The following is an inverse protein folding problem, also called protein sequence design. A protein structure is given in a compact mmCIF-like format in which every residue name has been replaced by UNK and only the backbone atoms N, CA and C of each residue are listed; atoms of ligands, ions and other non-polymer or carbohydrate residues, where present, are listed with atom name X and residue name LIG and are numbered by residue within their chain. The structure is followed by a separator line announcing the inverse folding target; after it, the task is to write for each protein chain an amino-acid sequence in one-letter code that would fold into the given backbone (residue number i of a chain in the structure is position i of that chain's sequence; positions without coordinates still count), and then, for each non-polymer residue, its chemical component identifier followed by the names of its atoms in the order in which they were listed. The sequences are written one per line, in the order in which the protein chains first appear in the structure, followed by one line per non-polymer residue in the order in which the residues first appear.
data_IF_288512833360
#
_entry.id   IF_288512833360
#
_cell.length_a   1.000
_cell.length_b   1.000
_cell.length_c   1.000
_cell.angle_alpha   90.00
_cell.angle_beta   90.00
_cell.angle_gamma   90.00
#
_symmetry.space_group_name_H-M   'P 1'
#
loop_
_entity.id
_entity.type
_entity.pdbx_description
1 polymer ?
#
# COMPACT_ATOMS: atom_id res chain seq x y z
N UNK A 1 -17.11 4.06 14.08
CA UNK A 1 -15.79 3.99 13.52
C UNK A 1 -15.47 5.39 13.10
N UNK A 2 -14.06 5.43 12.87
CA UNK A 2 -13.43 6.47 12.07
C UNK A 2 -15.02 7.19 10.99
N UNK A 3 -14.96 6.25 10.01
CA UNK A 3 -16.08 6.62 8.96
C UNK A 3 -17.03 7.67 9.43
N UNK A 4 -18.08 7.12 10.62
CA UNK A 4 -18.98 8.00 10.78
C UNK A 4 -18.63 9.41 11.52
N UNK A 5 -17.53 9.49 11.67
CA UNK A 5 -17.10 11.25 11.83
C UNK A 5 -16.46 11.57 10.60
N UNK A 6 -16.13 11.01 9.66
CA UNK A 6 -15.69 11.66 8.22
C UNK A 6 -17.12 12.19 7.49
N UNK A 7 -18.23 11.27 7.17
CA UNK A 7 -19.20 11.46 7.41
C UNK A 7 -19.79 12.79 7.32
N UNK A 8 -19.99 12.70 8.80
CA UNK A 8 -20.64 14.07 9.27
C UNK A 8 -20.19 15.77 9.30
N UNK A 9 -18.50 15.01 8.64
CA UNK A 9 -17.79 16.76 8.07
C UNK A 9 -17.95 16.42 6.77
N UNK A 10 -18.92 15.80 5.76
CA UNK A 10 -18.57 15.97 4.23
C UNK A 10 -17.86 15.02 3.80
N UNK A 11 -16.95 13.91 4.35
CA UNK A 11 -16.24 13.12 3.74
C UNK A 11 -14.78 13.15 4.25
N UNK A 12 -14.17 12.45 3.62
CA UNK A 12 -12.92 11.96 4.21
C UNK A 12 -11.66 10.99 3.11
N UNK A 13 -10.30 10.85 3.33
CA UNK A 13 -9.76 9.56 2.66
C UNK A 13 -9.15 9.00 3.69
N UNK A 14 -8.83 7.76 3.51
CA UNK A 14 -8.37 6.61 4.18
C UNK A 14 -7.10 5.91 3.11
N UNK A 15 -5.98 5.52 3.54
CA UNK A 15 -5.20 4.96 3.14
C UNK A 15 -4.07 3.84 4.10
N UNK A 16 -5.01 2.60 3.67
CA UNK A 16 -4.56 1.15 4.41
C UNK A 16 -3.40 1.06 3.92
N UNK A 17 -2.58 0.49 4.81
CA UNK A 17 -1.42 -0.50 4.18
C UNK A 17 -1.35 -1.97 3.47
N UNK A 18 -1.13 -2.34 2.31
CA UNK A 18 -0.89 -3.29 1.85
C UNK A 18 0.46 -3.92 2.15
N UNK A 19 0.79 -4.54 1.16
CA UNK A 19 2.37 -5.26 0.43
C UNK A 19 2.32 -5.97 -1.09
N UNK A 20 3.73 -5.94 -1.43
CA UNK A 20 3.73 -6.56 -2.41
C UNK A 20 3.64 -7.81 -2.17
N UNK A 21 4.07 -8.55 -1.10
CA UNK A 21 4.11 -9.80 -0.52
C UNK A 21 2.26 -10.18 -0.58
N UNK A 22 0.79 -9.81 -1.42
CA UNK A 22 -0.27 -9.89 -1.94
C UNK A 22 -0.42 -10.69 -2.81
N UNK A 23 1.03 -10.43 -4.04
CA UNK A 23 0.75 -11.22 -5.23
C UNK A 23 2.46 -12.10 -4.94
N UNK A 24 2.97 -12.55 -4.27
CA UNK A 24 3.75 -13.57 -4.35
C UNK A 24 3.53 -15.05 -3.57
N UNK A 25 2.17 -15.09 -2.88
CA UNK A 25 1.51 -16.26 -2.86
C UNK A 25 2.05 -17.39 -1.96
N UNK A 26 2.65 -16.84 -1.00
CA UNK A 26 3.96 -17.61 -0.25
C UNK A 26 4.36 -17.68 1.32
N UNK A 27 3.03 -16.97 1.98
CA UNK A 27 2.86 -17.20 3.35
C UNK A 27 1.59 -16.10 4.03
N UNK A 28 1.62 -16.44 5.27
CA UNK A 28 0.72 -15.92 5.88
C UNK A 28 0.70 -14.57 5.75
N UNK A 29 1.46 -13.56 6.06
CA UNK A 29 1.44 -12.09 5.80
C UNK A 29 0.91 -11.71 4.78
N UNK A 30 1.36 -12.87 3.18
CA UNK A 30 0.77 -12.34 1.87
C UNK A 30 -0.71 -12.61 2.63
N UNK A 31 -1.19 -13.72 2.40
CA UNK A 31 -2.66 -13.82 2.33
C UNK A 31 -3.47 -12.57 3.43
N UNK A 32 -2.89 -11.94 4.28
CA UNK A 32 -3.23 -11.48 4.83
C UNK A 32 -3.54 -9.87 4.82
N UNK A 33 -2.06 -9.65 3.57
CA UNK A 33 -2.23 -8.32 2.52
C UNK A 33 -3.16 -8.36 1.20
N UNK A 34 -3.57 -9.94 1.16
CA UNK A 34 -4.66 -9.90 0.03
C UNK A 34 -6.05 -9.63 0.51
N UNK A 35 -6.25 -10.07 1.80
CA UNK A 35 -7.29 -9.45 2.79
C UNK A 35 -7.52 -8.10 2.89
N UNK A 36 -6.66 -7.24 2.98
CA UNK A 36 -6.12 -5.64 3.19
C UNK A 36 -6.58 -5.04 1.69
N UNK A 37 -6.28 -5.64 0.75
CA UNK A 37 -6.62 -5.22 -0.55
C UNK A 37 -8.09 -5.12 -1.09
N UNK A 38 -8.35 -6.53 -0.69
CA UNK A 38 -10.13 -6.63 -0.60
C UNK A 38 -11.26 -6.01 0.07
N UNK A 39 -10.60 -5.76 1.52
CA UNK A 39 -11.03 -4.91 2.25
C UNK A 39 -11.15 -3.25 2.02
N UNK A 40 -9.82 -3.08 1.62
CA UNK A 40 -9.78 -2.01 0.57
C UNK A 40 -11.07 -1.73 -0.26
N UNK A 41 -11.31 -2.08 -1.27
CA UNK A 41 -12.02 -2.15 -2.59
C UNK A 41 -13.24 -2.63 -1.54
N UNK A 42 -13.65 -2.81 -0.81
CA UNK A 42 -15.26 -3.65 -0.67
C UNK A 42 -15.59 -1.93 0.55
N UNK A 43 -14.26 -1.79 1.08
CA UNK A 43 -14.68 -0.04 1.77
C UNK A 43 -15.18 1.25 0.79
N UNK A 44 -14.06 1.06 -0.37
CA UNK A 44 -14.55 2.18 -1.41
C UNK A 44 -15.85 1.92 -1.82
N UNK A 45 -16.07 0.85 -2.20
CA UNK A 45 -17.54 0.84 -2.69
C UNK A 45 -18.92 1.25 -1.38
N UNK A 46 -18.81 0.71 -0.34
CA UNK A 46 -19.81 1.23 0.52
C UNK A 46 -19.39 2.75 0.83
N UNK A 47 -18.36 3.00 0.88
CA UNK A 47 -18.01 4.38 1.64
C UNK A 47 -18.51 5.64 0.87
N UNK A 48 -18.08 5.40 -0.73
CA UNK A 48 -18.16 6.31 -1.45
C UNK A 48 -19.23 7.45 -1.84
N UNK A 49 -20.40 6.91 -1.66
CA UNK A 49 -22.00 7.28 -1.37
C UNK A 49 -22.00 8.38 -0.36
N UNK A 50 -20.93 8.58 0.55
CA UNK A 50 -20.57 9.64 1.85
C UNK A 50 -19.14 10.33 1.51
N UNK A 51 -18.50 10.70 0.61
CA UNK A 51 -17.62 11.07 -0.27
C UNK A 51 -16.27 10.55 0.89
N UNK A 52 -16.31 9.77 1.06
CA UNK A 52 -15.44 9.02 1.94
C UNK A 52 -14.29 8.24 0.45
N UNK A 53 -13.60 8.41 0.28
CA UNK A 53 -12.17 7.54 -0.63
C UNK A 53 -11.46 6.92 0.39
N UNK A 54 -11.21 5.70 0.33
CA UNK A 54 -9.95 4.10 0.48
C UNK A 54 -9.53 3.68 -0.50
N UNK A 55 -8.24 3.91 -0.05
CA UNK A 55 -6.94 3.51 -1.03
C UNK A 55 -6.11 2.82 -0.27
N UNK A 56 -5.35 1.76 -0.78
CA UNK A 56 -3.90 1.06 -0.53
C UNK A 56 -2.77 2.17 -0.99
N UNK A 57 -1.61 1.41 -0.24
CA UNK A 57 -0.59 1.64 -0.12
C UNK A 57 0.04 0.36 -0.28
N UNK A 58 0.49 -0.55 -1.39
CA UNK A 58 1.54 -1.66 -1.76
C UNK A 58 3.03 -1.76 -1.87
N UNK A 59 4.10 -0.89 -0.70
CA UNK A 59 5.02 -0.94 -0.38
C UNK A 59 5.69 -2.43 -0.98
N UNK A 60 6.79 -2.33 -1.63
CA UNK A 60 7.91 -3.52 -1.64
C UNK A 60 8.64 -3.77 -0.82
N UNK A 61 10.37 -4.06 -1.10
CA UNK A 61 10.90 -4.35 -0.20
C UNK A 61 11.45 -2.88 0.59
N UNK A 62 11.20 -2.53 1.57
CA UNK A 62 12.11 -1.07 2.41
C UNK A 62 13.02 -1.53 3.37
N UNK A 63 13.67 -0.98 3.26
CA UNK A 63 15.31 -0.75 4.32
C UNK A 63 14.71 0.02 5.41
N UNK A 64 14.43 -1.01 6.61
CA UNK A 64 13.65 -0.95 7.81
C UNK A 64 14.67 -1.35 8.82
N UNK A 65 14.85 -1.15 10.33
CA UNK A 65 15.39 -1.61 11.00
C UNK A 65 15.31 -3.22 11.15
N UNK A 66 13.68 -3.46 11.15
CA UNK A 66 13.24 -4.38 11.54
C UNK A 66 13.14 -5.44 10.41
N UNK A 67 13.37 -5.05 9.36
CA UNK A 67 13.77 -5.81 7.81
C UNK A 67 15.39 -6.26 7.90
N UNK A 68 16.23 -5.41 8.32
CA UNK A 68 17.59 -5.39 8.40
C UNK A 68 17.84 -6.63 9.40
N UNK A 69 17.09 -6.67 10.59
CA UNK A 69 17.02 -7.99 11.32
C UNK A 69 17.13 -9.25 11.09
N UNK A 70 15.67 -8.94 10.29
CA UNK A 70 14.63 -10.67 9.96
C UNK A 70 15.31 -10.52 8.53
N UNK A 71 15.96 -10.19 7.68
CA UNK A 71 16.31 -10.40 6.35
C UNK A 71 17.82 -10.56 6.11
N UNK A 72 18.75 -11.75 6.05
CA UNK A 72 20.25 -12.07 6.01
C UNK A 72 20.34 -10.96 4.72
N UNK A 73 21.76 -10.40 5.03
CA UNK A 73 22.61 -9.38 3.47
C UNK A 73 22.72 -10.17 2.15
N UNK A 74 22.67 -11.56 2.35
CA UNK A 74 22.87 -12.49 0.87
C UNK A 74 21.62 -12.50 0.00
N UNK A 75 20.46 -12.55 1.05
CA UNK A 75 19.18 -12.25 -0.04
C UNK A 75 18.74 -11.23 -0.35
N UNK A 76 18.90 -9.31 0.64
CA UNK A 76 19.19 -9.01 0.20
C UNK A 76 19.70 -8.00 -1.35
N UNK A 77 20.56 -8.88 -1.44
CA UNK A 77 21.41 -8.91 -2.99
C UNK A 77 20.69 -9.18 -4.34
N UNK A 78 19.69 -10.67 -3.60
CA UNK A 78 18.96 -11.31 -4.70
C UNK A 78 17.68 -10.46 -5.08
N UNK A 79 17.01 -10.02 -3.43
CA UNK A 79 15.97 -9.35 -3.82
C UNK A 79 16.30 -7.73 -4.52
N UNK A 80 17.57 -7.26 -4.23
CA UNK A 80 17.64 -5.55 -5.23
C UNK A 80 17.85 -6.36 -6.60
N UNK A 81 18.50 -7.31 -7.29
CA UNK A 81 18.69 -7.84 -8.38
C UNK A 81 17.19 -8.15 -8.94
N UNK A 82 15.79 -8.02 -7.98
CA UNK A 82 14.40 -8.78 -9.09
C UNK A 82 14.02 -6.70 -9.26
N UNK A 83 14.29 -6.12 -8.26
CA UNK A 83 13.85 -4.75 -8.25
C UNK A 83 14.63 -4.05 -9.99
N UNK A 84 13.61 -3.52 -10.70
CA UNK A 84 13.72 -2.68 -11.58
C UNK A 84 14.47 -1.41 -11.62
N UNK A 85 14.55 -0.88 -10.47
CA UNK A 85 15.04 0.28 -9.67
C UNK A 85 16.55 -0.10 -8.87
N UNK A 86 17.15 -1.34 -8.76
CA UNK A 86 18.13 -2.13 -8.13
C UNK A 86 18.38 -1.36 -6.78
N UNK A 87 17.53 -1.12 -6.15
CA UNK A 87 17.66 -0.72 -4.74
C UNK A 87 16.26 -1.31 -4.12
N UNK A 88 16.85 -1.30 -2.52
CA UNK A 88 15.68 -1.74 -1.50
C UNK A 88 15.06 0.00 -1.55
N UNK A 89 13.52 0.44 -1.35
CA UNK A 89 12.57 1.24 -1.00
C UNK A 89 13.38 1.67 0.09
N UNK A 90 13.27 3.13 0.54
CA UNK A 90 13.64 3.49 1.67
C UNK A 90 12.02 4.33 2.20
N UNK A 91 11.68 4.52 3.50
CA UNK A 91 10.83 4.88 4.48
C UNK A 91 10.01 6.05 3.61
N UNK A 92 10.60 7.22 3.49
CA UNK A 92 10.27 8.06 2.57
C UNK A 92 10.14 8.27 1.36
N UNK A 93 10.32 6.68 0.44
CA UNK A 93 9.79 6.80 -0.80
C UNK A 93 8.42 6.40 -0.90
N UNK A 94 7.58 6.15 0.40
CA UNK A 94 6.42 6.03 0.26
C UNK A 94 5.53 7.25 1.23
N UNK A 95 6.15 8.39 1.42
CA UNK A 95 5.88 9.22 2.24
C UNK A 95 4.60 9.96 0.84
N UNK A 96 5.35 10.34 -0.24
CA UNK A 96 4.99 10.94 -1.14
C UNK A 96 3.03 10.50 -2.22
N UNK A 97 3.68 9.28 -2.10
CA UNK A 97 1.94 8.19 -2.62
C UNK A 97 0.43 9.15 -1.41
N UNK A 98 1.18 8.35 -0.16
CA UNK A 98 0.71 8.62 0.98
C UNK A 98 -0.34 10.07 1.03
N UNK A 99 0.40 10.98 1.45
CA UNK A 99 0.31 11.96 1.15
C UNK A 99 -0.53 13.02 -0.19
N UNK A 100 -0.27 12.47 -1.55
CA UNK A 100 -1.17 12.79 -2.44
C UNK A 100 -2.49 11.94 -2.38
N UNK A 101 -2.82 10.64 -1.80
CA UNK A 101 -4.03 9.97 -1.70
C UNK A 101 -4.96 10.61 -0.89
N UNK A 102 -4.32 10.72 0.34
CA UNK A 102 -5.05 11.55 1.28
C UNK A 102 -5.14 13.29 1.03
N UNK A 103 -5.07 13.90 -0.33
CA UNK A 103 -5.11 15.03 -0.78
C UNK A 103 -5.95 15.42 -1.14
N UNK A 104 -6.99 16.45 -1.62
CA UNK A 104 -8.21 16.41 -2.31
C UNK A 104 -7.43 16.07 -3.90
N UNK A 105 -6.19 16.68 -4.31
CA UNK A 105 -5.83 16.17 -5.79
C UNK A 105 -6.35 14.48 -6.07
N UNK A 106 -6.20 13.10 -5.28
CA UNK A 106 -6.87 12.42 -5.37
C UNK A 106 -8.43 12.59 -5.41
N UNK A 107 -8.82 13.31 -5.66
CA UNK A 107 -10.20 13.37 -5.42
C UNK A 107 -11.05 12.38 -6.01
N UNK A 108 -10.51 11.79 -6.97
CA UNK A 108 -11.70 11.00 -7.97
C UNK A 108 -10.61 9.56 -8.23
N UNK A 109 -9.57 9.10 -6.97
CA UNK A 109 -9.39 7.82 -6.63
C UNK A 109 -10.11 7.36 -5.72
N UNK A 110 -10.41 6.51 -5.77
CA UNK A 110 -10.59 5.67 -4.79
C UNK A 110 -11.12 3.99 -5.12
N UNK A 111 -10.95 3.28 -3.94
CA UNK A 111 -10.75 1.20 -4.19
C UNK A 111 -9.61 0.79 -5.01
N UNK A 112 -8.23 1.88 -5.20
CA UNK A 112 -7.12 1.53 -6.04
C UNK A 112 -5.62 0.87 -4.84
N UNK A 113 -5.04 -0.31 -5.15
CA UNK A 113 -3.96 -0.45 -4.51
C UNK A 113 -2.78 -0.13 -5.40
N UNK A 114 -1.87 0.36 -4.43
CA UNK A 114 -0.61 1.77 -5.45
C UNK A 114 0.04 0.71 -5.28
N UNK A 115 1.49 0.01 -5.95
CA UNK A 115 2.32 -0.58 -5.63
C UNK A 115 3.59 0.87 -5.74
N UNK A 116 4.63 0.95 -4.33
CA UNK A 116 5.18 1.41 -4.72
C UNK A 116 6.59 0.57 -4.10
N UNK A 117 7.66 0.49 -5.10
CA UNK A 117 8.46 -1.59 -5.08
C UNK A 117 9.11 -1.10 -5.83
N UNK A 118 9.80 0.01 -6.52
CA UNK A 118 10.57 0.21 -7.51
C UNK A 118 9.94 -0.64 -8.95
N UNK A 119 9.36 -1.40 -9.15
CA UNK A 119 8.89 -2.12 -9.87
C UNK A 119 9.16 -3.51 -9.98
N UNK A 120 9.10 -3.98 -8.43
CA UNK A 120 9.14 -5.64 -8.35
C UNK A 120 7.71 -6.28 -8.65
N UNK A 121 6.41 -6.10 -9.07
CA UNK A 121 5.16 -6.50 -9.46
C UNK A 121 4.85 -5.51 -10.80
N UNK A 122 5.22 -5.95 -11.45
CA UNK A 122 4.31 -4.98 -12.48
C UNK A 122 2.84 -5.48 -13.13
N UNK A 123 1.85 -5.18 -12.66
CA UNK A 123 0.49 -5.77 -13.34
C UNK A 123 0.15 -4.92 -14.24
N UNK A 124 -0.97 -5.76 -15.10
CA UNK A 124 -1.46 -5.43 -16.01
C UNK A 124 -3.25 -5.33 -15.62
#
# INVERSE_FOLDING_TARGET
AVYRKMAKRGGGAIVNQSSTAAWLYSNFYGLAKVGVNGLTQQLATELGGQNIRVNAIAPGPIDTEANRTTTPQEMVADIVKAIPLSRMGQPEDLVGMCLFLLSDQASWITGQIFNVDGGQIIRS
#
